data_IF_038133576054
#
_entry.id   IF_038133576054
#
_cell.length_a   1.000
_cell.length_b   1.000
_cell.length_c   1.000
_cell.angle_alpha   90.00
_cell.angle_beta   90.00
_cell.angle_gamma   90.00
#
_symmetry.space_group_name_H-M   'P 1'
#
loop_
_entity.id
_entity.type
_entity.pdbx_description
1 polymer ?
#
# COMPACT_ATOMS: atom_id res chain seq x y z
N UNK A 1 43.56 45.89 -31.58
CA UNK A 1 42.49 45.48 -30.81
C UNK A 1 42.12 44.25 -30.31
N UNK A 2 42.65 43.68 -29.91
CA UNK A 2 42.54 41.80 -29.16
C UNK A 2 41.55 42.13 -28.10
N UNK A 3 39.97 41.81 -28.38
CA UNK A 3 39.17 41.10 -27.27
C UNK A 3 39.39 40.06 -26.47
N UNK A 4 39.38 40.19 -25.70
CA UNK A 4 40.01 38.89 -24.43
C UNK A 4 38.62 38.30 -24.02
N UNK A 5 37.82 37.28 -24.41
CA UNK A 5 36.53 37.11 -24.18
C UNK A 5 36.37 36.03 -22.89
N UNK A 6 36.28 36.83 -21.91
CA UNK A 6 36.36 35.77 -20.46
C UNK A 6 35.30 34.68 -20.36
N UNK A 7 35.40 33.36 -20.95
CA UNK A 7 34.55 32.46 -20.67
C UNK A 7 34.32 32.27 -18.85
N UNK A 8 33.44 32.78 -18.44
CA UNK A 8 32.99 32.19 -16.59
C UNK A 8 32.78 30.97 -16.75
N UNK A 9 33.27 29.84 -16.17
CA UNK A 9 32.90 28.75 -16.05
C UNK A 9 31.91 28.60 -15.46
N UNK A 10 30.41 28.20 -16.16
CA UNK A 10 29.27 27.88 -14.70
C UNK A 10 29.18 26.90 -14.14
N UNK A 11 30.08 26.93 -12.86
CA UNK A 11 30.07 26.30 -11.77
C UNK A 11 28.45 25.54 -11.80
N UNK A 12 28.15 24.29 -12.59
CA UNK A 12 26.95 23.46 -11.90
C UNK A 12 27.58 22.97 -10.38
N UNK A 13 26.86 23.78 -9.80
CA UNK A 13 26.93 23.35 -8.31
C UNK A 13 25.49 22.23 -8.05
N UNK A 14 25.95 20.84 -7.99
CA UNK A 14 24.75 20.02 -7.63
C UNK A 14 23.86 20.56 -6.77
N UNK A 15 22.33 20.47 -7.02
CA UNK A 15 21.56 20.87 -6.03
C UNK A 15 21.58 20.12 -5.01
N UNK A 16 21.85 20.10 -3.72
CA UNK A 16 21.57 19.18 -2.95
C UNK A 16 20.03 19.20 -2.48
N UNK A 17 19.63 18.00 -2.98
CA UNK A 17 18.55 17.43 -2.78
C UNK A 17 17.88 17.54 -0.88
N UNK A 18 17.32 18.63 -0.92
CA UNK A 18 16.88 18.54 0.93
C UNK A 18 15.88 16.99 1.00
N UNK A 19 17.33 16.33 2.06
CA UNK A 19 16.60 15.43 2.59
C UNK A 19 15.09 15.54 3.47
N UNK A 20 14.54 14.82 3.27
CA UNK A 20 13.21 14.92 3.90
C UNK A 20 13.17 14.19 5.47
N UNK A 21 12.31 14.35 6.13
CA UNK A 21 12.34 14.06 6.82
C UNK A 21 12.53 12.32 7.47
N UNK A 22 13.37 12.27 8.70
CA UNK A 22 13.89 10.64 9.05
C UNK A 22 12.37 9.92 9.13
N UNK A 23 11.34 10.48 9.38
CA UNK A 23 10.14 9.25 10.10
C UNK A 23 9.11 10.09 9.31
N UNK A 24 8.04 9.57 8.63
CA UNK A 24 6.53 9.52 8.52
C UNK A 24 5.56 8.88 9.15
N UNK A 25 4.89 9.64 10.35
CA UNK A 25 3.68 8.71 10.64
C UNK A 25 1.98 9.34 10.75
N UNK A 26 2.20 10.14 10.03
CA UNK A 26 1.24 10.45 10.15
C UNK A 26 -0.28 10.03 10.13
N UNK A 27 0.09 8.82 8.66
CA UNK A 27 -1.14 7.80 8.98
C UNK A 27 -1.72 6.94 9.84
N UNK A 28 -0.51 6.59 10.76
CA UNK A 28 -0.71 5.63 11.56
C UNK A 28 -1.89 5.62 12.81
N UNK A 29 -2.10 6.99 12.74
CA UNK A 29 -3.94 6.84 13.47
C UNK A 29 -4.72 6.78 12.38
N UNK A 30 -4.84 6.79 11.36
CA UNK A 30 -6.09 6.54 10.13
C UNK A 30 -5.91 4.89 10.23
N UNK A 31 -5.20 3.86 10.27
CA UNK A 31 -5.28 2.86 9.97
C UNK A 31 -6.31 1.79 10.83
N UNK A 32 -6.84 1.10 10.37
CA UNK A 32 -7.65 0.15 11.37
C UNK A 32 -7.34 -1.29 11.04
N UNK A 33 -6.75 -2.48 11.80
CA UNK A 33 -6.81 -3.78 11.70
C UNK A 33 -7.22 -4.34 10.30
N UNK A 34 -6.80 -5.18 10.04
CA UNK A 34 -6.76 -5.82 8.43
C UNK A 34 -7.59 -7.28 8.96
N UNK A 35 -8.76 -7.50 8.45
CA UNK A 35 -9.02 -8.82 8.88
C UNK A 35 -8.04 -10.13 8.43
N UNK A 36 -7.93 -11.11 9.07
CA UNK A 36 -7.09 -12.58 9.41
C UNK A 36 -7.45 -13.08 7.74
N UNK A 37 -6.47 -12.68 6.21
CA UNK A 37 -7.04 -13.84 5.28
C UNK A 37 -6.55 -15.20 5.32
N UNK A 38 -5.41 -15.36 6.39
CA UNK A 38 -4.71 -16.85 6.49
C UNK A 38 -4.75 -17.41 4.95
N UNK A 39 -4.63 -18.28 4.32
CA UNK A 39 -4.34 -19.00 3.01
C UNK A 39 -4.84 -18.63 2.39
N UNK A 40 -5.56 -18.06 1.98
CA UNK A 40 -7.18 -17.33 1.09
C UNK A 40 -6.70 -17.05 -0.45
N UNK A 41 -5.38 -16.32 -0.18
CA UNK A 41 -4.90 -15.53 -1.69
C UNK A 41 -5.65 -14.42 -1.88
N UNK A 42 -5.95 -13.80 -0.32
CA UNK A 42 -7.08 -12.45 -0.63
C UNK A 42 -6.02 -11.40 -0.55
N UNK A 43 -5.06 -11.60 -0.22
CA UNK A 43 -3.94 -9.96 0.02
C UNK A 43 -4.84 -8.95 -0.48
N UNK A 44 -4.58 -9.21 -2.24
CA UNK A 44 -4.57 -7.77 -2.72
C UNK A 44 -5.87 -6.99 -2.56
N UNK A 45 -6.85 -7.70 -2.31
CA UNK A 45 -8.28 -7.41 -2.07
C UNK A 45 -8.32 -6.72 -0.71
N UNK A 46 -7.59 -7.14 0.70
CA UNK A 46 -7.55 -6.74 1.48
C UNK A 46 -6.70 -5.75 1.65
N UNK A 47 -5.91 -5.65 1.00
CA UNK A 47 -4.80 -4.43 1.04
C UNK A 47 -5.15 -2.95 -0.17
N UNK A 48 -6.48 -3.61 -0.53
CA UNK A 48 -6.80 -2.23 -1.66
C UNK A 48 -8.17 -1.82 -0.76
N UNK A 49 -8.81 -2.72 -0.14
CA UNK A 49 -9.88 -2.18 0.90
C UNK A 49 -9.14 -1.57 1.87
N UNK A 50 -8.54 -1.82 2.63
CA UNK A 50 -7.24 -1.02 3.40
C UNK A 50 -7.07 0.37 3.01
N UNK A 51 -6.50 0.38 1.91
CA UNK A 51 -5.99 1.37 1.36
C UNK A 51 -7.40 2.69 1.28
N UNK A 52 -8.10 2.72 0.73
CA UNK A 52 -9.57 2.84 0.57
C UNK A 52 -9.71 3.32 2.10
N UNK A 53 -10.37 2.59 3.36
CA UNK A 53 -10.57 2.94 4.60
C UNK A 53 -10.28 3.69 5.11
N UNK A 54 -8.04 3.84 4.89
CA UNK A 54 -7.18 4.47 5.53
C UNK A 54 -7.48 6.31 4.53
N UNK A 55 -8.00 6.38 3.81
CA UNK A 55 -8.27 7.38 3.25
C UNK A 55 -9.11 7.89 3.74
N UNK A 56 -10.36 7.29 3.87
CA UNK A 56 -11.64 7.72 4.08
C UNK A 56 -11.49 8.40 5.62
N UNK A 57 -10.37 7.45 6.42
CA UNK A 57 -10.61 8.00 7.83
C UNK A 57 -9.91 9.09 7.50
N UNK A 58 -8.73 9.05 6.79
CA UNK A 58 -8.23 10.57 6.92
C UNK A 58 -9.02 11.51 6.49
N UNK A 59 -9.83 11.49 5.43
CA UNK A 59 -10.59 12.65 4.91
C UNK A 59 -11.70 13.23 5.87
N UNK A 60 -12.01 12.09 7.08
CA UNK A 60 -12.93 12.35 7.88
C UNK A 60 -12.34 12.58 9.32
N UNK A 61 -10.80 12.57 9.33
CA UNK A 61 -10.68 12.83 10.59
C UNK A 61 -11.00 11.71 11.79
N UNK A 62 -10.69 10.53 10.82
CA UNK A 62 -11.67 9.32 12.29
C UNK A 62 -10.48 8.32 12.32
N UNK A 63 -9.76 9.11 13.57
CA UNK A 63 -8.73 8.69 14.38
C UNK A 63 -8.88 7.06 14.91
N UNK A 64 -8.49 6.27 15.25
CA UNK A 64 -8.12 5.10 15.76
C UNK A 64 -9.63 4.36 15.50
N UNK A 65 -9.58 4.45 14.19
CA UNK A 65 -11.05 3.34 13.68
C UNK A 65 -11.62 2.11 14.21
N UNK A 66 -12.53 1.64 14.68
CA UNK A 66 -13.00 0.14 15.06
C UNK A 66 -13.14 -0.79 14.00
N UNK A 67 -12.78 -1.90 14.86
CA UNK A 67 -13.22 -3.09 13.64
C UNK A 67 -14.68 -3.06 13.56
N UNK A 68 -14.98 -3.14 12.11
CA UNK A 68 -16.86 -3.09 11.86
C UNK A 68 -16.98 -1.27 12.04
N UNK A 69 -16.04 -0.61 11.70
CA UNK A 69 -16.59 0.87 12.34
C UNK A 69 -17.38 1.02 10.94
N UNK A 70 -17.32 2.53 10.82
CA UNK A 70 -17.97 3.25 9.56
C UNK A 70 -17.63 3.49 8.23
N UNK A 71 -16.31 3.23 8.00
CA UNK A 71 -15.18 2.65 6.77
C UNK A 71 -14.44 1.71 7.08
N UNK A 72 -15.12 0.71 7.54
CA UNK A 72 -15.12 -1.07 7.37
C UNK A 72 -15.64 -1.47 6.07
N UNK A 73 -14.74 -1.60 5.34
CA UNK A 73 -14.96 -2.38 4.08
C UNK A 73 -15.40 -3.97 4.04
N UNK A 74 -16.38 -4.05 3.17
CA UNK A 74 -16.40 -5.10 2.95
C UNK A 74 -15.40 -5.96 1.47
N UNK A 75 -14.26 -6.73 1.80
CA UNK A 75 -13.13 -7.08 0.86
C UNK A 75 -14.32 -8.47 -0.14
N UNK A 76 -15.30 -9.22 0.38
CA UNK A 76 -16.18 -9.94 -0.52
C UNK A 76 -16.54 -8.87 -1.49
N UNK A 77 -17.36 -8.32 -1.63
CA UNK A 77 -18.03 -6.90 -2.33
C UNK A 77 -16.64 -6.57 -3.20
N UNK A 78 -15.48 -6.30 -3.17
CA UNK A 78 -14.03 -6.14 -3.89
C UNK A 78 -14.30 -6.85 -4.84
N UNK A 79 -13.77 -8.46 -4.57
CA UNK A 79 -14.25 -9.42 -5.45
C UNK A 79 -14.80 -9.52 -6.02
N UNK A 80 -16.13 -9.28 -6.07
CA UNK A 80 -17.17 -9.75 -6.73
C UNK A 80 -17.72 -8.10 -7.63
N UNK A 81 -17.25 -6.92 -7.17
CA UNK A 81 -17.60 -5.89 -7.81
C UNK A 81 -17.18 -5.61 -9.58
N UNK A 82 -17.64 -5.44 -10.48
CA UNK A 82 -17.28 -5.30 -11.93
C UNK A 82 -16.17 -4.41 -11.94
N UNK A 83 -15.09 -5.26 -12.87
CA UNK A 83 -13.94 -4.69 -13.22
C UNK A 83 -14.51 -3.29 -14.56
N UNK A 84 -13.95 -2.32 -14.21
CA UNK A 84 -13.81 -0.86 -14.27
C UNK A 84 -12.47 -0.50 -15.01
N UNK A 85 -11.40 -0.70 -14.85
CA UNK A 85 -10.27 -0.86 -14.60
C UNK A 85 -9.95 -0.18 -16.18
N UNK A 86 -9.50 1.50 -16.41
CA UNK A 86 -8.58 1.42 -17.15
C UNK A 86 -7.49 0.79 -17.92
N UNK A 87 -7.39 0.69 -19.44
CA UNK A 87 -6.76 0.22 -20.20
C UNK A 87 -5.14 0.50 -19.99
N UNK A 88 -4.38 -0.61 -19.85
CA UNK A 88 -3.17 -0.14 -19.58
C UNK A 88 -2.53 -0.02 -18.01
N UNK A 89 -3.26 -0.51 -17.06
CA UNK A 89 -3.42 -0.34 -15.95
C UNK A 89 -2.99 -1.97 -15.36
N UNK A 90 -2.37 -1.92 -14.21
CA UNK A 90 -1.56 -3.15 -13.95
C UNK A 90 -2.36 -3.65 -12.87
N UNK A 91 -2.27 -5.65 -12.97
CA UNK A 91 -3.21 -6.23 -12.34
C UNK A 91 -2.87 -6.05 -10.66
N UNK A 92 -2.02 -4.81 -10.40
CA UNK A 92 -2.07 -4.63 -8.47
C UNK A 92 -2.70 -3.56 -8.72
N UNK A 93 -3.36 -2.76 -9.85
CA UNK A 93 -3.97 -1.87 -9.65
C UNK A 93 -5.55 -1.78 -9.99
N UNK A 94 -5.29 -2.64 -10.58
CA UNK A 94 -7.34 -3.23 -11.44
C UNK A 94 -7.78 -3.14 -10.02
N UNK A 95 -8.15 -3.59 -8.77
CA UNK A 95 -9.17 -3.60 -7.38
C UNK A 95 -8.92 -2.25 -7.22
N UNK A 96 -9.16 -1.06 -7.56
CA UNK A 96 -8.52 -0.02 -6.82
C UNK A 96 -9.78 0.92 -7.65
N UNK A 97 -9.77 0.11 -9.12
CA UNK A 97 -10.63 1.06 -10.17
C UNK A 97 -12.30 0.62 -9.45
N UNK A 98 -12.33 -0.65 -8.65
CA UNK A 98 -13.65 -1.05 -9.33
C UNK A 98 -14.19 -0.16 -8.02
N UNK A 99 -13.58 0.59 -7.37
CA UNK A 99 -14.31 1.79 -5.90
C UNK A 99 -14.63 3.08 -6.81
N UNK A 100 -14.39 3.17 -7.72
CA UNK A 100 -14.85 4.12 -8.93
C UNK A 100 -16.00 4.15 -9.88
N UNK A 101 -16.98 3.54 -9.14
CA UNK A 101 -18.39 2.80 -9.68
C UNK A 101 -19.31 3.96 -8.51
N UNK A 102 -18.35 4.37 -7.15
CA UNK A 102 -18.84 5.57 -6.62
C UNK A 102 -19.24 4.90 -5.30
N UNK A 103 -19.10 3.33 -5.00
CA UNK A 103 -19.64 3.15 -3.89
C UNK A 103 -18.91 1.74 -3.20
N UNK A 104 -19.17 1.07 -2.33
CA UNK A 104 -18.38 0.24 -1.72
C UNK A 104 -19.99 -0.26 -0.78
N UNK A 105 -19.47 -1.44 -0.29
CA UNK A 105 -20.19 -2.21 0.74
C UNK A 105 -19.53 -1.74 2.57
N UNK A 106 -20.66 -1.74 3.67
CA UNK A 106 -20.07 -2.37 4.72
C UNK A 106 -19.50 -3.76 5.05
N UNK A 107 -18.37 -3.70 5.65
CA UNK A 107 -18.22 -5.13 6.28
C UNK A 107 -19.24 -5.77 6.76
N UNK A 108 -19.75 -4.95 7.82
CA UNK A 108 -21.17 -5.49 9.10
C UNK A 108 -22.20 -6.49 8.00
N UNK A 109 -22.49 -5.93 6.58
CA UNK A 109 -23.47 -6.22 5.80
C UNK A 109 -23.10 -7.58 5.31
N UNK A 110 -21.52 -7.58 4.55
CA UNK A 110 -20.96 -9.06 4.05
C UNK A 110 -19.77 -9.27 4.78
N UNK A 111 -19.67 -9.92 5.57
CA UNK A 111 -17.95 -10.35 6.34
C UNK A 111 -17.67 -11.39 5.60
N UNK A 112 -16.17 -10.52 5.75
CA UNK A 112 -14.95 -11.65 5.45
C UNK A 112 -14.27 -12.50 6.41
N UNK A 113 -14.73 -13.35 5.77
CA UNK A 113 -14.48 -14.67 6.67
C UNK A 113 -13.46 -15.92 6.19
N UNK A 114 -11.99 -15.14 6.12
CA UNK A 114 -11.07 -15.92 5.26
C UNK A 114 -10.52 -17.15 6.05
N UNK A 115 -10.36 -17.12 7.15
CA UNK A 115 -9.90 -17.43 8.21
C UNK A 115 -10.34 -17.77 9.78
N UNK A 116 -10.89 -19.25 10.26
CA UNK A 116 -11.48 -19.24 11.25
C UNK A 116 -11.00 -19.98 12.28
N UNK A 117 -10.88 -19.67 13.25
CA UNK A 117 -10.20 -20.95 14.25
C UNK A 117 -8.94 -21.83 14.03
N UNK A 118 -7.78 -21.01 13.21
CA UNK A 118 -7.33 -21.70 12.45
C UNK A 118 -7.36 -22.39 10.91
N UNK A 119 -8.40 -22.48 10.20
CA UNK A 119 -8.36 -23.24 9.39
C UNK A 119 -8.91 -21.99 8.17
N UNK A 120 -8.46 -22.30 6.81
CA UNK A 120 -9.22 -21.54 6.08
C UNK A 120 -10.44 -21.66 5.75
N UNK A 121 -10.82 -20.58 5.54
CA UNK A 121 -12.63 -20.65 4.87
C UNK A 121 -13.15 -19.95 3.54
N UNK A 122 -13.53 -20.62 2.55
CA UNK A 122 -13.75 -20.35 1.07
C UNK A 122 -14.91 -19.69 0.96
N UNK A 123 -15.46 -18.74 1.80
CA UNK A 123 -16.72 -18.23 1.96
C UNK A 123 -16.47 -16.77 1.92
N UNK A 124 -14.88 -16.37 2.16
CA UNK A 124 -14.68 -15.17 1.67
C UNK A 124 -14.62 -14.61 0.21
N UNK A 125 -15.05 -16.44 -0.65
CA UNK A 125 -15.29 -15.51 -2.54
C UNK A 125 -16.18 -16.21 -2.49
N UNK A 126 -17.60 -16.65 -1.44
CA UNK A 126 -18.59 -16.74 -2.04
C UNK A 126 -19.67 -15.33 -2.94
N UNK A 127 -20.54 -15.42 -3.75
CA UNK A 127 -21.12 -14.22 -4.38
C UNK A 127 -22.01 -14.00 -3.40
N UNK A 128 -22.57 -12.78 -3.41
CA UNK A 128 -23.60 -12.05 -2.82
C UNK A 128 -24.31 -11.04 -3.79
N UNK A 129 -26.11 -11.03 -3.40
CA UNK A 129 -26.67 -10.17 -4.29
C UNK A 129 -26.21 -8.53 -3.60
N UNK A 130 -25.23 -7.87 -3.78
CA UNK A 130 -25.34 -6.68 -3.05
C UNK A 130 -26.13 -4.88 -3.68
N UNK A 131 -26.64 -5.58 -4.35
CA UNK A 131 -27.94 -4.65 -4.68
C UNK A 131 -28.88 -4.36 -3.52
N UNK A 132 -28.40 -5.35 -2.36
CA UNK A 132 -29.67 -5.19 -1.36
C UNK A 132 -29.32 -4.63 0.14
N UNK A 133 -27.54 -4.36 -0.05
CA UNK A 133 -26.80 -4.00 1.20
C UNK A 133 -27.14 -2.61 1.16
N UNK A 134 -26.54 -2.22 2.08
CA UNK A 134 -26.53 -0.88 2.63
C UNK A 134 -25.18 -0.72 2.03
N UNK A 135 -25.13 0.39 1.27
CA UNK A 135 -23.98 1.16 -0.16
C UNK A 135 -23.45 2.59 0.79
N UNK A 136 -21.95 2.37 0.83
CA UNK A 136 -20.98 3.83 1.65
C UNK A 136 -20.63 4.16 0.44
N UNK A 137 -20.72 5.46 0.12
CA UNK A 137 -20.47 6.35 -0.91
C UNK A 137 -18.76 6.69 -0.56
N UNK A 138 -18.08 6.63 -2.15
CA UNK A 138 -16.67 6.60 -1.91
C UNK A 138 -16.11 7.47 -3.20
N UNK A 139 -15.03 8.29 -3.07
CA UNK A 139 -14.70 9.16 -4.25
C UNK A 139 -13.81 8.10 -5.20
N UNK A 140 -13.94 8.82 -6.22
CA UNK A 140 -12.75 8.30 -7.08
C UNK A 140 -11.62 8.05 -6.98
N UNK A 141 -11.00 6.81 -7.18
CA UNK A 141 -9.80 6.84 -6.90
C UNK A 141 -8.44 6.75 -8.38
N UNK A 142 -7.28 6.91 -7.72
CA UNK A 142 -5.92 7.75 -8.73
C UNK A 142 -5.28 6.37 -8.14
N UNK A 143 -4.66 5.96 -8.84
CA UNK A 143 -3.36 5.30 -8.54
C UNK A 143 -1.93 5.64 -8.96
N UNK A 144 -0.96 6.18 -8.67
CA UNK A 144 0.17 6.35 -9.26
C UNK A 144 1.46 4.92 -9.07
N UNK A 145 2.01 4.70 -10.32
CA UNK A 145 3.00 3.55 -10.71
C UNK A 145 3.85 4.11 -9.72
N UNK A 146 4.79 3.86 -9.04
CA UNK A 146 6.19 4.28 -8.48
C UNK A 146 7.02 3.48 -9.09
N UNK A 147 7.01 2.04 -8.89
CA UNK A 147 7.68 1.11 -9.92
C UNK A 147 7.07 -0.17 -10.06
N UNK A 148 6.97 -1.06 -11.10
CA UNK A 148 7.21 -2.11 -11.39
C UNK A 148 8.28 -3.24 -11.90
N UNK A 149 8.32 -4.20 -11.42
CA UNK A 149 10.08 -4.59 -11.42
C UNK A 149 9.58 -5.78 -11.93
N UNK A 150 9.93 -6.31 -13.55
CA UNK A 150 9.95 -7.76 -13.48
C UNK A 150 8.74 -8.52 -13.59
N UNK A 151 8.61 -9.83 -12.89
CA UNK A 151 6.83 -10.13 -12.80
C UNK A 151 6.63 -9.99 -10.72
N UNK A 152 5.35 -10.33 -10.87
CA UNK A 152 4.91 -10.03 -9.51
C UNK A 152 5.83 -11.55 -8.71
N UNK A 153 6.75 -12.11 -9.13
CA UNK A 153 7.16 -13.24 -8.19
C UNK A 153 8.72 -12.94 -8.11
N UNK A 154 9.17 -11.37 -8.69
CA UNK A 154 10.42 -10.88 -8.57
C UNK A 154 10.95 -10.97 -6.85
N UNK A 155 12.06 -11.41 -6.91
CA UNK A 155 13.06 -10.64 -5.64
C UNK A 155 14.68 -9.94 -6.16
N UNK A 156 14.92 -9.45 -4.89
CA UNK A 156 16.53 -8.75 -5.03
C UNK A 156 16.49 -8.07 -6.37
N UNK A 157 15.25 -7.20 -6.41
CA UNK A 157 15.13 -6.02 -7.78
C UNK A 157 15.10 -4.79 -7.65
N UNK A 158 15.17 -4.78 -6.13
CA UNK A 158 14.84 -3.62 -5.90
C UNK A 158 16.80 -2.61 -5.53
N UNK A 159 16.65 -1.15 -4.93
CA UNK A 159 17.97 -0.73 -4.84
C UNK A 159 17.07 0.00 -3.66
N UNK A 160 18.37 0.90 -3.10
CA UNK A 160 18.19 1.59 -1.91
C UNK A 160 17.21 3.51 -2.55
N UNK A 161 17.14 3.37 -3.76
CA UNK A 161 16.76 4.75 -4.60
C UNK A 161 15.28 4.04 -4.58
N UNK A 162 14.60 2.67 -4.81
CA UNK A 162 13.44 2.35 -4.30
C UNK A 162 12.66 3.04 -2.90
N UNK A 163 13.80 3.21 -1.84
CA UNK A 163 13.20 3.18 -0.63
C UNK A 163 13.03 4.56 -0.52
N UNK A 164 14.02 5.58 -1.13
CA UNK A 164 13.79 7.12 -1.24
C UNK A 164 12.46 7.00 -2.03
N UNK A 165 11.91 6.48 -3.03
CA UNK A 165 10.77 6.65 -3.59
C UNK A 165 9.63 6.82 -2.76
N UNK A 166 9.49 5.56 -1.98
CA UNK A 166 8.74 5.39 -1.18
C UNK A 166 8.61 6.25 -0.29
N UNK A 167 9.33 6.76 0.59
CA UNK A 167 9.73 7.82 1.43
C UNK A 167 9.49 9.21 0.54
N UNK A 168 9.64 9.62 -0.34
CA UNK A 168 9.31 10.86 -0.71
C UNK A 168 7.80 10.83 -1.24
N UNK A 169 7.00 9.50 -1.90
CA UNK A 169 5.79 9.50 -2.55
C UNK A 169 4.92 9.49 -0.94
N UNK A 170 5.48 9.25 0.19
CA UNK A 170 4.66 9.03 1.66
C UNK A 170 4.77 10.72 1.66
N UNK A 171 5.41 11.15 1.66
CA UNK A 171 5.45 12.65 2.46
C UNK A 171 4.27 13.41 1.18
N UNK A 172 5.15 12.90 -0.19
CA UNK A 172 4.26 14.20 -0.97
C UNK A 172 2.77 13.89 -0.96
N UNK A 173 2.80 12.27 -0.99
CA UNK A 173 1.09 12.41 -1.68
C UNK A 173 0.34 12.46 -0.45
N UNK A 174 1.06 11.71 1.03
CA UNK A 174 0.33 11.53 2.36
C UNK A 174 -0.56 10.65 2.12
N UNK A 175 -0.36 9.42 1.26
CA UNK A 175 -1.26 8.41 1.14
C UNK A 175 -1.13 7.21 1.11
N UNK A 176 -1.90 5.91 1.11
CA UNK A 176 -0.91 4.82 1.80
C UNK A 176 -0.31 3.71 0.37
N UNK A 177 0.74 3.76 0.49
CA UNK A 177 1.32 2.79 -1.08
C UNK A 177 1.44 1.41 -0.86
N UNK A 178 0.33 0.71 -1.85
CA UNK A 178 0.41 -0.62 -1.86
C UNK A 178 1.65 -1.13 -2.16
N UNK A 179 2.23 -2.16 -2.08
CA UNK A 179 3.42 -2.76 -2.38
C UNK A 179 3.13 -4.59 -2.09
N UNK A 180 3.64 -4.91 -3.92
CA UNK A 180 3.54 -6.03 -3.78
C UNK A 180 5.21 -7.10 -3.77
N UNK A 181 5.36 -7.98 -3.05
CA UNK A 181 6.08 -8.92 -2.62
C UNK A 181 6.45 -10.24 -2.90
N UNK A 182 7.30 -10.62 -2.56
CA UNK A 182 7.27 -12.35 -2.61
C UNK A 182 8.13 -12.68 -1.53
N UNK A 183 7.79 -13.72 -1.00
CA UNK A 183 8.24 -14.84 0.03
C UNK A 183 8.13 -16.24 -0.65
N UNK A 184 9.57 -17.03 -1.16
CA UNK A 184 9.55 -17.94 -1.53
C UNK A 184 8.70 -18.88 -2.02
N UNK A 185 8.42 -18.04 -3.22
CA UNK A 185 6.92 -18.24 -4.94
C UNK A 185 5.49 -17.84 -4.41
N UNK A 186 5.60 -17.24 -3.39
CA UNK A 186 4.57 -16.71 -2.59
C UNK A 186 3.95 -15.55 -2.68
N UNK A 187 4.11 -14.70 -4.08
CA UNK A 187 3.31 -13.09 -3.74
C UNK A 187 2.55 -13.21 -2.97
N UNK A 188 2.74 -11.28 -2.51
CA UNK A 188 1.93 -11.00 -1.26
C UNK A 188 1.83 -9.53 -1.35
N UNK A 189 0.78 -9.24 -0.96
CA UNK A 189 0.34 -7.76 -1.20
C UNK A 189 0.19 -6.88 -0.14
N UNK A 190 0.55 -5.74 0.47
CA UNK A 190 0.58 -5.23 1.58
C UNK A 190 0.61 -3.53 1.54
N UNK A 191 0.28 -2.77 2.51
CA UNK A 191 0.56 -1.25 2.26
C UNK A 191 1.41 -0.98 3.38
N UNK A 192 2.13 -0.21 2.91
CA UNK A 192 3.14 0.90 3.54
C UNK A 192 2.59 2.11 3.70
N UNK A 193 2.46 2.74 5.18
CA UNK A 193 1.47 4.00 5.63
C UNK A 193 2.46 4.56 6.38
N UNK A 194 3.73 4.50 6.29
CA UNK A 194 4.71 4.95 6.93
C UNK A 194 6.11 4.68 7.07
N UNK A 195 7.17 5.64 7.96
CA UNK A 195 8.32 4.98 7.76
C UNK A 195 9.27 6.03 9.48
N UNK A 196 10.25 5.00 9.22
CA UNK A 196 11.22 5.64 10.43
C UNK A 196 12.62 4.92 10.27
N UNK A 197 13.61 5.96 10.17
CA UNK A 197 15.08 5.79 9.73
C UNK A 197 15.91 5.27 10.91
N UNK A 198 15.27 5.02 12.44
CA UNK A 198 15.78 4.57 13.11
C UNK A 198 15.14 3.84 14.19
N UNK A 199 14.53 2.93 13.59
CA UNK A 199 13.68 1.63 14.32
C UNK A 199 14.40 0.37 13.27
N UNK A 200 14.20 -0.63 13.96
CA UNK A 200 14.93 -1.87 13.59
C UNK A 200 13.40 -2.31 12.85
N UNK A 201 13.43 -2.90 12.15
CA UNK A 201 12.37 -3.73 11.94
C UNK A 201 12.27 -5.38 11.34
N UNK A 202 11.40 -6.09 11.58
CA UNK A 202 11.46 -7.44 11.58
C UNK A 202 11.53 -7.83 9.97
N UNK A 203 13.51 -9.19 9.72
CA UNK A 203 13.17 -9.27 8.33
C UNK A 203 12.99 -10.58 7.77
N UNK A 204 11.24 -10.72 8.33
CA UNK A 204 10.64 -11.66 7.62
C UNK A 204 11.39 -12.62 6.87
N UNK A 205 11.76 -14.11 6.99
CA UNK A 205 12.12 -15.02 6.63
C UNK A 205 12.84 -14.50 5.44
N UNK A 206 13.55 -13.33 6.01
CA UNK A 206 14.91 -12.94 4.76
C UNK A 206 16.36 -14.23 5.64
N UNK A 207 17.17 -14.33 4.92
CA UNK A 207 18.50 -14.38 5.46
C UNK A 207 19.43 -13.82 6.32
N UNK A 208 19.42 -14.01 7.35
CA UNK A 208 20.35 -13.07 8.10
C UNK A 208 21.51 -12.09 7.34
N UNK A 209 22.20 -13.00 6.64
CA UNK A 209 23.38 -12.09 5.71
C UNK A 209 22.21 -11.06 4.51
N UNK A 210 21.25 -10.88 4.64
CA UNK A 210 20.80 -10.42 3.57
C UNK A 210 19.80 -9.27 4.13
N UNK A 211 19.88 -9.01 5.47
CA UNK A 211 19.12 -8.13 6.83
C UNK A 211 20.07 -7.82 7.82
N UNK A 212 20.62 -7.32 7.56
CA UNK A 212 21.40 -6.11 8.50
C UNK A 212 20.80 -5.34 9.48
N UNK A 213 19.33 -5.00 9.26
CA UNK A 213 18.81 -4.18 10.23
C UNK A 213 19.17 -2.50 10.39
N UNK A 214 19.73 -1.95 9.93
CA UNK A 214 20.86 -1.24 9.92
C UNK A 214 20.22 0.35 9.07
N UNK A 215 19.20 0.32 8.78
CA UNK A 215 18.64 1.07 7.81
C UNK A 215 17.34 2.11 8.14
N UNK A 216 16.69 1.57 9.30
CA UNK A 216 15.50 2.01 9.20
C UNK A 216 14.28 0.70 8.56
N UNK A 217 13.16 1.78 8.86
CA UNK A 217 12.41 0.42 8.65
C UNK A 217 10.56 1.01 8.32
N UNK A 218 9.80 0.24 7.56
CA UNK A 218 8.60 0.89 7.28
C UNK A 218 7.11 0.03 8.42
N UNK A 219 6.58 0.77 8.31
CA UNK A 219 5.31 0.68 8.85
C UNK A 219 4.32 -0.54 8.02
N UNK A 220 4.01 -0.82 8.05
CA UNK A 220 2.90 -1.90 7.32
C UNK A 220 1.62 -2.33 7.86
N UNK A 221 0.79 -2.37 7.08
CA UNK A 221 -0.28 -3.04 6.97
C UNK A 221 -0.37 -4.33 6.28
N UNK A 222 -0.49 -5.15 7.37
CA UNK A 222 -0.28 -6.69 6.22
C UNK A 222 -1.88 -6.79 6.79
N UNK A 223 -2.42 -8.30 5.87
CA UNK A 223 -3.70 -9.15 5.93
C UNK A 223 -3.72 -10.14 6.87
N UNK A 224 -2.84 -10.29 8.00
CA UNK A 224 -2.66 -11.07 9.02
C UNK A 224 -3.66 -10.63 10.60
N UNK A 225 -4.91 -9.68 10.70
CA UNK A 225 -5.43 -9.84 11.56
C UNK A 225 -4.50 -8.94 12.54
N UNK A 226 -3.79 -8.06 12.24
CA UNK A 226 -2.99 -6.91 12.83
C UNK A 226 -3.25 -5.63 12.19
N UNK A 227 -3.06 -4.28 13.33
CA UNK A 227 -2.94 -3.30 12.54
C UNK A 227 -2.12 -2.55 11.81
N UNK A 228 -0.67 -2.68 12.46
CA UNK A 228 0.52 -2.39 12.06
C UNK A 228 1.95 -3.36 12.24
N UNK A 229 2.79 -3.44 11.44
CA UNK A 229 3.96 -4.08 11.72
C UNK A 229 5.21 -3.03 10.67
N UNK A 230 6.15 -3.80 12.06
CA UNK A 230 7.21 -2.62 11.44
C UNK A 230 8.32 -3.67 10.82
N UNK A 231 8.49 -3.25 9.05
CA UNK A 231 9.40 -4.61 8.25
C UNK A 231 10.67 -3.86 7.93
N UNK A 232 11.84 -4.27 7.82
CA UNK A 232 12.96 -3.43 7.65
C UNK A 232 13.26 -3.19 6.06
N UNK A 233 14.10 -1.90 6.10
CA UNK A 233 14.33 -1.65 4.51
C UNK A 233 14.88 -2.62 3.90
N UNK A 234 15.99 -3.40 4.64
CA UNK A 234 16.51 -4.31 3.51
C UNK A 234 15.89 -5.58 3.41
N UNK A 235 14.79 -6.20 4.25
CA UNK A 235 13.50 -7.01 4.27
C UNK A 235 12.76 -6.67 2.78
N UNK A 236 12.23 -4.97 2.76
CA UNK A 236 11.45 -4.41 1.43
C UNK A 236 12.53 -4.62 0.27
N UNK A 237 13.72 -4.24 0.29
CA UNK A 237 15.07 -4.41 -1.21
C UNK A 237 14.81 -5.81 -1.75
N UNK A 238 15.11 -6.83 -0.31
CA UNK A 238 15.06 -8.26 -1.05
C UNK A 238 14.12 -9.08 -1.72
N UNK A 239 12.98 -8.37 -1.24
CA UNK A 239 11.32 -9.00 -1.09
C UNK A 239 10.65 -8.13 -2.12
N UNK A 240 10.26 -7.07 -2.13
CA UNK A 240 9.54 -6.21 -2.70
C UNK A 240 9.47 -5.93 -4.25
N UNK A 241 8.47 -5.82 -5.08
CA UNK A 241 8.86 -5.97 -6.55
C UNK A 241 8.10 -4.74 -7.17
N UNK A 242 7.03 -4.20 -7.10
CA UNK A 242 6.40 -3.51 -7.52
C UNK A 242 5.28 -2.35 -6.06
N UNK A 243 5.29 -1.06 -6.34
CA UNK A 243 4.82 -0.06 -5.68
C UNK A 243 3.93 0.98 -6.36
N UNK A 244 3.07 1.11 -5.61
CA UNK A 244 2.23 2.10 -6.31
C UNK A 244 1.06 3.10 -5.29
N UNK A 245 1.03 4.23 -5.54
CA UNK A 245 0.31 5.40 -4.34
C UNK A 245 -0.69 4.96 -4.40
N UNK A 246 -2.18 5.28 -3.64
CA UNK A 246 -3.29 5.08 -3.76
C UNK A 246 -3.69 6.44 -3.35
N UNK A 247 -4.89 7.12 -3.71
CA UNK A 247 -5.24 8.77 -3.27
C UNK A 247 -6.47 8.81 -4.14
N UNK A 248 -7.34 9.64 -3.36
CA UNK A 248 -8.54 10.23 -3.96
C UNK A 248 -8.50 10.86 -5.55
N UNK A 249 -8.67 10.70 -6.53
CA UNK A 249 -9.17 11.48 -7.53
C UNK A 249 -9.39 13.05 -7.34
N UNK A 250 -8.68 14.30 -7.92
CA UNK A 250 -9.35 15.43 -7.53
C UNK A 250 -10.57 15.22 -7.93
N UNK A 251 -11.90 15.78 -6.88
CA UNK A 251 -13.09 16.55 -7.26
C UNK A 251 -12.93 17.24 -9.05
N UNK A 252 -13.81 16.76 -9.74
CA UNK A 252 -13.54 17.89 -11.17
C UNK A 252 -14.72 18.73 -11.05
#
# INVERSE_FOLDING_TARGET
MKNILLLLPLLFLPLAQAQGPDSYTDLLDYVQPAPDQGKTGTCLFVATTGAIELLMNKQQDLRHPEVMGANDFSEPFLIHAPYNTPAGKSFFEAPAYKFNQGFTVSAKEWLFLAWIEGRRNMSAWDNQDYSKMSQVEVPKIETIKLFNMESRWATKVLNPTHIQKIKDALIKYESPILVNYNDNNYWHVILIVGYDDKIEGDCYQTLPEMCNRSNGSFYVRDSFGITTEVRDYDWFLNKGNAAFVFKFAPEL
#
